data_IF_084494363605
#
_entry.id   IF_084494363605
#
_cell.length_a   1.000
_cell.length_b   1.000
_cell.length_c   1.000
_cell.angle_alpha   90.00
_cell.angle_beta   90.00
_cell.angle_gamma   90.00
#
_symmetry.space_group_name_H-M   'P 1'
#
loop_
_entity.id
_entity.type
_entity.pdbx_description
1 polymer ?
#
# COMPACT_ATOMS: atom_id res chain seq x y z
N UNK A 1 -20.32 -20.09 32.23
CA UNK A 1 -18.83 -20.35 31.97
C UNK A 1 -19.58 -18.79 30.64
N UNK A 2 -18.56 -17.65 30.49
CA UNK A 2 -18.93 -16.51 29.51
C UNK A 2 -18.10 -16.98 28.25
N UNK A 3 -18.92 -17.05 27.17
CA UNK A 3 -18.47 -17.04 25.85
C UNK A 3 -17.95 -15.90 25.65
N UNK A 4 -16.87 -15.98 25.04
CA UNK A 4 -16.22 -14.44 24.54
C UNK A 4 -16.25 -14.26 23.04
N UNK A 5 -16.94 -14.25 22.10
CA UNK A 5 -17.35 -13.34 21.13
C UNK A 5 -16.24 -12.53 20.79
N UNK A 6 -15.11 -13.30 19.45
CA UNK A 6 -14.41 -12.20 18.90
C UNK A 6 -14.76 -11.91 17.63
N UNK A 7 -15.12 -11.01 17.04
CA UNK A 7 -15.77 -9.63 15.47
C UNK A 7 -14.34 -9.17 15.42
N UNK A 8 -14.32 -9.02 14.26
CA UNK A 8 -13.24 -7.77 13.15
C UNK A 8 -14.35 -6.70 13.42
N UNK A 9 -13.71 -5.52 13.11
CA UNK A 9 -14.10 -4.04 13.98
C UNK A 9 -15.11 -3.87 12.08
N UNK A 10 -14.52 -4.70 10.96
CA UNK A 10 -15.56 -4.46 9.58
C UNK A 10 -16.05 -5.50 9.76
N UNK A 11 -16.39 -6.48 10.50
CA UNK A 11 -17.95 -7.12 10.06
C UNK A 11 -18.86 -6.80 10.92
N UNK A 12 -17.73 -6.35 12.58
CA UNK A 12 -19.48 -5.16 13.55
C UNK A 12 -19.86 -4.32 12.58
N UNK A 13 -19.22 -3.82 12.06
CA UNK A 13 -20.02 -2.44 11.12
C UNK A 13 -21.10 -2.86 9.87
N UNK A 14 -20.35 -3.73 9.52
CA UNK A 14 -21.56 -4.38 8.15
C UNK A 14 -22.60 -4.97 8.77
N UNK A 15 -22.66 -5.72 9.98
CA UNK A 15 -23.52 -6.42 10.84
C UNK A 15 -24.44 -5.16 11.30
N UNK A 16 -23.98 -3.86 12.04
CA UNK A 16 -24.54 -3.09 12.54
C UNK A 16 -25.56 -2.33 11.23
N UNK A 17 -24.95 -1.78 9.77
CA UNK A 17 -25.66 -1.31 8.96
C UNK A 17 -26.60 -2.43 8.10
N UNK A 18 -26.18 -3.91 8.33
CA UNK A 18 -27.59 -4.56 7.72
C UNK A 18 -28.69 -4.85 8.65
N UNK A 19 -28.32 -4.36 10.30
CA UNK A 19 -29.53 -4.25 11.24
C UNK A 19 -29.81 -3.07 10.83
N UNK A 20 -29.80 -2.13 10.89
CA UNK A 20 -30.56 -0.34 10.35
C UNK A 20 -31.28 -0.61 8.74
N UNK A 21 -30.59 -1.10 7.98
CA UNK A 21 -31.66 -1.65 7.13
C UNK A 21 -32.28 -2.33 6.81
N UNK A 22 -33.04 -3.32 7.98
CA UNK A 22 -33.76 -4.23 8.23
C UNK A 22 -34.79 -3.38 9.54
N UNK A 23 -34.21 -2.94 10.33
CA UNK A 23 -35.42 -2.30 10.91
C UNK A 23 -36.03 -0.47 10.24
N UNK A 24 -34.97 -0.09 9.44
CA UNK A 24 -36.02 1.18 8.88
C UNK A 24 -36.95 2.38 9.33
N UNK A 25 -36.42 2.29 10.82
CA UNK A 25 -36.33 2.94 11.85
C UNK A 25 -35.45 3.56 12.96
N UNK A 26 -35.34 4.95 13.53
CA UNK A 26 -34.89 5.54 14.55
C UNK A 26 -34.99 4.17 16.07
N UNK A 27 -33.70 4.07 15.88
CA UNK A 27 -33.50 2.92 17.43
C UNK A 27 -32.53 3.16 18.58
N UNK A 28 -33.26 3.14 19.89
CA UNK A 28 -31.61 3.72 20.76
C UNK A 28 -30.85 2.16 21.26
N UNK A 29 -29.32 3.04 21.46
CA UNK A 29 -28.30 1.98 21.40
C UNK A 29 -28.18 0.88 22.57
N UNK A 30 -29.67 0.43 23.27
CA UNK A 30 -29.79 -0.78 24.14
C UNK A 30 -29.97 -1.54 23.04
N UNK A 31 -31.41 -1.55 22.59
CA UNK A 31 -31.77 -1.98 21.59
C UNK A 31 -31.29 -2.20 20.18
N UNK A 32 -30.44 -1.69 19.28
CA UNK A 32 -29.43 -1.72 18.63
C UNK A 32 -28.70 -2.91 19.08
N UNK A 33 -27.31 -2.92 20.00
CA UNK A 33 -26.69 -3.64 20.41
C UNK A 33 -27.55 -5.50 20.80
N UNK A 34 -28.90 -5.36 21.11
CA UNK A 34 -29.60 -6.23 21.30
C UNK A 34 -29.77 -6.93 19.60
N UNK A 35 -30.31 -6.51 18.66
CA UNK A 35 -30.28 -6.83 17.39
C UNK A 35 -29.00 -7.31 16.88
N UNK A 36 -28.42 -6.83 17.08
CA UNK A 36 -26.64 -7.02 16.37
C UNK A 36 -26.58 -8.25 17.43
N UNK A 37 -26.67 -8.49 18.77
CA UNK A 37 -26.26 -9.51 19.56
C UNK A 37 -26.33 -11.00 19.15
N UNK A 38 -28.08 -10.58 18.68
CA UNK A 38 -29.02 -11.83 17.99
C UNK A 38 -28.23 -12.40 16.75
N UNK A 39 -27.84 -11.55 15.62
CA UNK A 39 -27.96 -12.03 14.35
C UNK A 39 -25.77 -12.30 14.47
N UNK A 40 -25.08 -11.98 15.71
CA UNK A 40 -24.26 -12.70 15.71
C UNK A 40 -24.15 -14.27 15.49
N UNK A 41 -23.64 -15.02 14.40
CA UNK A 41 -22.91 -16.52 14.11
C UNK A 41 -22.64 -17.20 15.81
N UNK A 42 -23.08 -18.02 16.13
CA UNK A 42 -22.87 -18.72 17.48
C UNK A 42 -22.28 -19.62 16.68
N UNK A 43 -20.81 -19.89 16.45
CA UNK A 43 -19.59 -20.40 16.01
C UNK A 43 -19.55 -21.14 17.06
N UNK A 44 -19.64 -22.95 17.22
CA UNK A 44 -19.31 -23.41 17.86
C UNK A 44 -17.30 -22.99 18.21
N UNK A 45 -17.19 -22.61 19.32
CA UNK A 45 -15.59 -22.47 19.13
C UNK A 45 -15.23 -24.02 19.48
N UNK A 46 -14.55 -24.97 18.50
CA UNK A 46 -13.64 -26.01 18.60
C UNK A 46 -12.40 -25.50 19.39
N UNK A 47 -13.09 -25.81 20.49
CA UNK A 47 -11.98 -25.92 21.48
C UNK A 47 -10.70 -27.11 21.61
N UNK A 48 -9.54 -25.77 20.49
CA UNK A 48 -8.42 -26.31 20.34
C UNK A 48 -7.85 -26.58 22.03
N UNK A 49 -7.40 -27.73 22.80
CA UNK A 49 -6.36 -27.90 23.69
C UNK A 49 -5.24 -26.64 24.08
N UNK A 50 -5.27 -25.73 24.98
CA UNK A 50 -4.29 -24.83 25.22
C UNK A 50 -4.11 -25.77 26.77
N UNK A 51 -3.08 -26.12 26.48
CA UNK A 51 -2.26 -26.62 27.48
C UNK A 51 -2.13 -28.62 27.30
N UNK A 52 -1.08 -29.08 26.72
CA UNK A 52 -0.09 -30.26 26.75
C UNK A 52 0.35 -29.92 28.27
N UNK A 53 0.26 -30.44 29.30
CA UNK A 53 1.34 -30.48 30.56
C UNK A 53 -0.29 -31.43 31.47
N UNK A 54 0.37 -32.54 31.64
CA UNK A 54 -0.54 -33.36 32.60
C UNK A 54 -0.31 -34.67 32.14
N UNK A 55 0.63 -35.67 32.31
CA UNK A 55 0.11 -37.50 32.58
C UNK A 55 -0.69 -37.89 32.21
N UNK A 56 -0.05 -38.38 30.58
CA UNK A 56 -0.81 -40.01 30.43
C UNK A 56 -0.26 -40.68 29.43
N UNK A 57 0.66 -41.63 29.87
CA UNK A 57 1.26 -42.70 28.57
C UNK A 57 0.09 -43.19 28.06
N UNK A 58 -0.40 -43.01 26.72
CA UNK A 58 -0.35 -43.59 25.50
C UNK A 58 0.35 -43.54 23.86
N UNK A 59 0.17 -44.01 23.35
CA UNK A 59 0.79 -44.58 21.60
C UNK A 59 0.59 -43.50 20.92
N UNK A 60 1.21 -42.67 20.25
CA UNK A 60 1.11 -41.87 18.82
C UNK A 60 1.00 -40.51 18.42
N UNK A 61 1.49 -39.51 19.51
CA UNK A 61 1.93 -38.47 19.07
C UNK A 61 2.36 -37.93 17.86
N UNK A 62 2.36 -38.00 16.41
CA UNK A 62 3.15 -37.17 15.55
C UNK A 62 3.05 -35.75 15.90
N UNK A 63 4.20 -35.51 15.93
CA UNK A 63 4.77 -33.92 16.18
C UNK A 63 4.48 -32.98 14.76
N UNK A 64 3.47 -32.24 15.16
CA UNK A 64 2.67 -31.10 14.04
C UNK A 64 3.74 -30.39 13.76
N UNK A 65 4.69 -30.32 12.75
CA UNK A 65 5.16 -29.37 12.29
C UNK A 65 4.80 -28.20 11.97
N UNK A 66 5.01 -26.72 12.74
CA UNK A 66 4.66 -25.61 12.71
C UNK A 66 5.19 -25.63 11.15
N UNK A 67 3.95 -25.00 10.10
CA UNK A 67 4.39 -25.17 8.90
C UNK A 67 5.64 -23.77 8.94
N UNK A 68 6.60 -24.02 8.08
CA UNK A 68 7.52 -22.87 8.21
C UNK A 68 6.73 -21.55 7.15
N UNK A 69 6.36 -20.14 7.59
CA UNK A 69 6.03 -19.59 7.46
C UNK A 69 6.96 -18.53 6.90
N UNK A 70 8.41 -18.64 7.04
CA UNK A 70 9.63 -18.25 6.01
C UNK A 70 9.22 -18.36 4.35
N UNK A 71 9.51 -17.22 3.95
CA UNK A 71 9.23 -17.52 2.30
C UNK A 71 10.21 -17.90 1.49
N UNK A 72 9.34 -19.02 0.97
CA UNK A 72 10.27 -20.14 0.38
C UNK A 72 11.10 -19.67 -0.86
N UNK A 73 12.71 -20.47 -1.13
CA UNK A 73 13.15 -19.27 -2.18
C UNK A 73 12.68 -19.49 -3.20
N UNK A 74 11.37 -20.17 -3.84
CA UNK A 74 10.69 -19.99 -4.85
C UNK A 74 9.79 -18.95 -4.73
N UNK A 75 9.44 -18.14 -3.85
CA UNK A 75 8.19 -16.73 -3.33
C UNK A 75 9.77 -15.86 -3.49
N UNK A 76 10.59 -16.11 -2.72
CA UNK A 76 11.65 -14.74 -3.02
C UNK A 76 11.72 -14.54 -4.71
N UNK A 77 12.13 -16.15 -5.35
CA UNK A 77 12.51 -15.67 -6.54
C UNK A 77 11.50 -14.70 -7.61
N UNK A 78 10.23 -15.09 -7.56
CA UNK A 78 9.16 -15.05 -7.77
C UNK A 78 8.98 -13.23 -7.78
N UNK A 79 9.57 -12.67 -5.94
CA UNK A 79 9.06 -11.17 -5.62
C UNK A 79 10.35 -11.03 -6.35
N UNK A 80 11.68 -10.69 -6.57
CA UNK A 80 12.73 -10.68 -7.13
C UNK A 80 12.78 -10.38 -9.01
N UNK A 81 12.08 -11.22 -9.41
CA UNK A 81 11.56 -10.97 -10.81
C UNK A 81 10.37 -9.72 -11.38
N UNK A 82 9.70 -10.23 -10.19
CA UNK A 82 8.59 -8.89 -10.48
C UNK A 82 9.48 -7.12 -10.15
N UNK A 83 10.33 -7.38 -8.96
CA UNK A 83 10.59 -6.55 -8.93
C UNK A 83 11.56 -6.37 -9.84
N UNK A 84 12.66 -6.60 -10.11
CA UNK A 84 13.27 -6.58 -12.18
C UNK A 84 12.56 -6.27 -12.80
N UNK A 85 11.26 -6.83 -13.03
CA UNK A 85 10.28 -6.31 -14.52
C UNK A 85 9.84 -4.61 -13.85
N UNK A 86 9.84 -4.66 -12.75
CA UNK A 86 9.28 -3.30 -12.31
C UNK A 86 10.54 -2.31 -12.75
N UNK A 87 11.25 -2.48 -12.30
CA UNK A 87 12.47 -1.56 -12.47
C UNK A 87 12.90 -1.38 -14.10
N UNK A 88 12.95 -2.05 -14.96
CA UNK A 88 12.79 -1.53 -16.06
C UNK A 88 11.60 -0.44 -16.52
N UNK A 89 10.45 -1.26 -16.69
CA UNK A 89 9.24 0.17 -16.72
C UNK A 89 10.07 1.45 -16.20
N UNK A 90 10.25 1.70 -14.71
CA UNK A 90 10.85 2.94 -13.81
C UNK A 90 12.05 3.48 -14.96
N UNK A 91 12.91 2.74 -15.18
CA UNK A 91 14.07 3.12 -15.88
C UNK A 91 14.07 3.70 -17.24
N UNK A 92 12.41 2.86 -18.04
CA UNK A 92 12.43 3.50 -19.49
C UNK A 92 11.21 4.77 -18.85
N UNK A 93 10.45 5.22 -18.37
CA UNK A 93 9.82 6.08 -17.71
C UNK A 93 10.68 7.44 -17.60
N UNK A 94 11.33 7.11 -16.83
CA UNK A 94 12.24 8.37 -15.98
C UNK A 94 13.67 8.65 -17.12
N UNK A 95 13.63 8.03 -18.32
CA UNK A 95 14.55 8.07 -19.96
C UNK A 95 13.76 8.68 -20.62
N UNK A 96 12.49 8.39 -20.87
CA UNK A 96 11.21 8.94 -21.53
C UNK A 96 10.67 10.41 -20.96
N UNK A 97 11.50 10.67 -19.46
CA UNK A 97 11.16 11.94 -18.47
C UNK A 97 12.51 12.80 -18.91
N UNK A 98 13.64 12.08 -19.41
CA UNK A 98 14.96 13.03 -19.69
C UNK A 98 14.72 13.38 -21.00
N UNK A 99 14.30 12.93 -21.77
CA UNK A 99 14.17 12.86 -23.13
C UNK A 99 13.19 13.80 -23.44
N UNK A 100 12.11 14.43 -22.80
CA UNK A 100 11.31 15.17 -22.74
C UNK A 100 11.49 16.57 -22.49
N UNK A 101 12.73 16.63 -21.44
CA UNK A 101 13.30 18.06 -21.57
C UNK A 101 14.56 18.30 -22.15
N UNK A 102 14.29 17.66 -23.67
CA UNK A 102 15.61 17.67 -24.24
C UNK A 102 17.17 17.27 -23.59
N UNK A 103 17.12 16.71 -22.84
CA UNK A 103 18.30 16.00 -22.00
C UNK A 103 19.26 17.26 -21.27
N UNK A 104 18.02 18.19 -20.75
CA UNK A 104 18.93 19.19 -20.02
C UNK A 104 18.61 18.78 -18.73
N UNK A 105 19.95 18.46 -17.41
CA UNK A 105 20.22 18.29 -16.63
C UNK A 105 19.36 18.85 -15.46
N UNK A 106 19.79 20.01 -15.50
CA UNK A 106 18.91 20.94 -14.48
C UNK A 106 17.68 21.42 -14.65
N UNK A 107 17.08 20.96 -15.58
CA UNK A 107 15.52 20.95 -16.05
C UNK A 107 15.14 19.69 -15.71
N UNK A 108 15.35 18.71 -15.83
CA UNK A 108 15.36 17.02 -15.40
C UNK A 108 15.04 16.97 -14.13
N UNK A 109 16.27 17.61 -12.60
CA UNK A 109 16.83 17.66 -11.59
C UNK A 109 15.13 17.92 -11.41
N UNK A 110 14.64 19.69 -11.77
CA UNK A 110 13.09 20.66 -11.47
C UNK A 110 12.13 19.59 -11.34
N UNK A 111 12.08 18.64 -12.68
CA UNK A 111 11.04 17.70 -13.23
C UNK A 111 10.76 16.90 -11.97
N UNK A 112 12.09 16.11 -11.79
CA UNK A 112 12.29 14.86 -10.94
C UNK A 112 11.75 15.49 -9.35
N UNK A 113 11.67 16.44 -8.95
CA UNK A 113 11.28 17.27 -7.91
C UNK A 113 9.91 17.38 -7.67
N UNK A 114 8.95 17.91 -9.02
CA UNK A 114 8.26 18.15 -8.88
C UNK A 114 7.62 17.12 -8.64
N UNK A 115 8.15 15.37 -9.62
CA UNK A 115 7.31 14.39 -9.53
C UNK A 115 7.37 13.79 -8.04
N UNK A 116 8.22 14.17 -7.67
CA UNK A 116 8.18 13.73 -5.83
C UNK A 116 7.56 14.32 -5.18
N UNK A 117 7.23 15.89 -5.01
CA UNK A 117 6.33 16.90 -4.03
C UNK A 117 4.67 17.03 -4.70
N UNK A 118 4.54 16.27 -6.11
CA UNK A 118 2.83 15.89 -6.83
C UNK A 118 2.56 14.97 -6.97
N UNK A 119 3.25 13.88 -6.53
CA UNK A 119 3.22 12.09 -7.12
C UNK A 119 3.46 11.43 -5.74
N UNK A 120 4.61 11.44 -5.28
CA UNK A 120 5.35 10.52 -4.45
C UNK A 120 5.31 10.44 -3.25
N UNK A 121 4.67 11.43 -2.77
CA UNK A 121 4.48 11.81 -1.77
C UNK A 121 3.18 12.02 -0.80
N UNK A 122 2.78 11.21 -0.34
CA UNK A 122 1.06 11.43 0.46
C UNK A 122 0.32 12.84 1.21
N UNK A 123 1.86 13.61 1.29
CA UNK A 123 1.83 15.01 1.77
C UNK A 123 2.17 15.73 0.79
N UNK A 124 1.97 15.64 -0.48
CA UNK A 124 1.95 16.57 -1.65
C UNK A 124 1.31 18.17 -1.37
N UNK A 125 1.88 18.98 -1.57
CA UNK A 125 1.44 20.51 -1.31
C UNK A 125 0.47 20.85 -2.63
N UNK A 126 0.08 21.75 -2.67
CA UNK A 126 -0.18 22.86 -3.92
C UNK A 126 0.22 22.45 -5.08
N UNK A 127 -0.12 23.14 -6.14
CA UNK A 127 0.79 23.75 -6.94
C UNK A 127 1.84 24.71 -6.67
N UNK A 128 1.01 25.82 -5.90
CA UNK A 128 1.64 26.57 -5.42
C UNK A 128 2.49 26.64 -4.51
N UNK A 129 2.39 26.00 -3.58
CA UNK A 129 3.64 25.40 -2.76
C UNK A 129 4.36 24.87 -3.17
N UNK A 130 4.29 23.99 -4.05
CA UNK A 130 5.52 22.98 -4.52
C UNK A 130 6.38 24.30 -5.59
N UNK A 131 5.94 25.12 -6.17
CA UNK A 131 6.34 26.15 -6.81
C UNK A 131 6.98 26.99 -6.16
N UNK A 132 6.81 27.80 -4.87
CA UNK A 132 7.23 28.21 -3.95
C UNK A 132 8.77 27.52 -3.39
N UNK A 133 8.28 26.23 -2.76
CA UNK A 133 9.16 25.11 -2.62
C UNK A 133 10.34 24.52 -3.34
N UNK A 134 10.67 25.00 -4.70
CA UNK A 134 10.93 24.89 -5.66
C UNK A 134 11.65 26.03 -6.18
N UNK A 135 11.39 26.92 -5.73
CA UNK A 135 11.91 28.73 -6.37
C UNK A 135 11.78 28.70 -7.96
N UNK A 136 10.57 28.64 -8.15
CA UNK A 136 10.06 28.31 -9.78
C UNK A 136 8.64 28.69 -9.91
N UNK A 137 7.97 29.19 -11.61
CA UNK A 137 7.04 29.66 -11.15
C UNK A 137 5.43 28.67 -11.12
N UNK A 138 4.71 28.93 -11.14
CA UNK A 138 3.77 28.00 -11.00
C UNK A 138 2.68 27.56 -12.49
N UNK A 139 2.98 27.91 -13.39
CA UNK A 139 3.11 27.89 -14.77
C UNK A 139 4.05 26.88 -14.99
N UNK A 140 5.38 26.37 -14.64
CA UNK A 140 6.00 25.83 -15.12
C UNK A 140 6.21 24.05 -14.45
N UNK A 141 5.34 24.71 -12.90
CA UNK A 141 4.94 23.26 -12.38
C UNK A 141 4.21 22.53 -12.93
N UNK A 142 3.13 23.33 -13.57
CA UNK A 142 2.04 22.96 -14.63
C UNK A 142 2.39 22.57 -15.74
N UNK A 143 3.95 22.77 -16.17
CA UNK A 143 4.09 22.40 -17.25
C UNK A 143 4.75 21.08 -17.14
N UNK A 144 5.54 21.14 -16.24
CA UNK A 144 5.99 19.78 -15.58
C UNK A 144 4.88 18.65 -15.49
N UNK A 145 4.03 19.00 -14.92
CA UNK A 145 2.49 17.93 -14.40
C UNK A 145 2.08 17.16 -15.77
N UNK A 146 2.03 18.29 -16.67
CA UNK A 146 1.62 17.93 -17.72
C UNK A 146 1.96 16.73 -18.80
N UNK A 147 3.45 17.36 -18.91
CA UNK A 147 4.93 16.29 -19.29
C UNK A 147 4.83 15.00 -18.57
N UNK A 148 4.59 14.96 -17.27
CA UNK A 148 4.57 14.04 -16.47
C UNK A 148 3.38 13.42 -16.54
N UNK A 149 2.22 13.83 -16.56
CA UNK A 149 1.15 12.95 -16.85
C UNK A 149 0.82 12.45 -18.68
N UNK A 150 1.64 12.78 -19.10
CA UNK A 150 1.75 12.45 -20.60
C UNK A 150 2.07 11.08 -20.79
N UNK A 151 3.62 11.08 -19.65
CA UNK A 151 4.25 9.93 -19.93
C UNK A 151 3.36 8.90 -19.37
N UNK A 152 3.14 9.45 -17.88
CA UNK A 152 2.53 8.40 -17.05
C UNK A 152 1.49 7.57 -17.81
N UNK A 153 0.57 7.91 -18.69
CA UNK A 153 -0.22 7.64 -19.64
C UNK A 153 -0.03 6.99 -21.25
N UNK A 154 1.10 7.26 -21.08
CA UNK A 154 2.21 5.86 -22.10
C UNK A 154 2.45 4.69 -20.96
N UNK A 155 2.16 4.50 -19.91
CA UNK A 155 2.64 2.78 -19.61
C UNK A 155 1.52 2.42 -19.41
N UNK A 156 1.45 1.33 -19.97
CA UNK A 156 0.50 0.51 -20.12
C UNK A 156 0.38 -0.79 -18.62
N UNK A 157 0.17 -1.11 -17.95
CA UNK A 157 0.13 -2.15 -17.23
C UNK A 157 -0.87 -2.98 -16.96
N UNK A 158 -0.82 -4.19 -17.13
CA UNK A 158 -1.38 -5.53 -17.46
C UNK A 158 -1.84 -5.60 -16.11
N UNK A 159 -1.63 -5.33 -14.98
CA UNK A 159 -2.06 -5.89 -13.73
C UNK A 159 -1.86 -4.61 -12.88
N UNK A 160 -3.04 -4.81 -11.70
CA UNK A 160 -2.82 -4.08 -10.65
C UNK A 160 -1.66 -4.28 -9.84
N UNK A 161 -1.04 -5.37 -9.54
CA UNK A 161 0.68 -5.30 -9.08
C UNK A 161 1.57 -5.08 -9.90
N UNK A 162 1.32 -4.79 -10.76
CA UNK A 162 2.72 -4.31 -11.99
C UNK A 162 2.55 -2.80 -11.43
N UNK A 163 1.29 -2.25 -11.54
CA UNK A 163 1.21 -0.69 -10.99
C UNK A 163 1.80 -0.45 -9.68
N UNK A 164 1.34 -1.17 -8.98
CA UNK A 164 2.05 -0.73 -7.78
C UNK A 164 3.73 -0.81 -7.24
N UNK A 165 4.12 -2.22 -7.97
CA UNK A 165 5.18 -2.43 -8.07
C UNK A 165 6.14 -1.29 -8.50
N UNK A 166 5.70 -0.86 -9.76
CA UNK A 166 5.94 0.41 -10.67
C UNK A 166 6.49 1.70 -9.43
N UNK A 167 5.06 1.72 -8.76
CA UNK A 167 5.41 3.03 -8.13
C UNK A 167 6.06 2.93 -6.60
N UNK A 168 6.14 1.68 -6.49
CA UNK A 168 7.03 1.50 -5.25
C UNK A 168 8.60 1.87 -5.65
N UNK A 169 8.82 0.94 -6.74
CA UNK A 169 10.33 1.16 -7.66
C UNK A 169 10.44 2.19 -8.05
N UNK A 170 9.70 3.38 -8.54
CA UNK A 170 10.00 4.23 -9.14
C UNK A 170 9.82 5.61 -7.32
N UNK A 171 9.33 5.98 -6.33
CA UNK A 171 9.48 5.96 -5.32
C UNK A 171 10.89 5.93 -4.95
N UNK A 172 11.50 4.61 -4.78
CA UNK A 172 12.69 4.41 -4.42
C UNK A 172 13.74 4.66 -5.18
N UNK A 173 13.28 4.87 -6.71
CA UNK A 173 14.51 5.23 -7.65
C UNK A 173 14.42 7.18 -7.21
N UNK A 174 13.37 7.68 -7.29
CA UNK A 174 13.38 9.12 -7.47
C UNK A 174 14.15 9.46 -6.06
N UNK A 175 13.89 9.14 -4.87
CA UNK A 175 14.39 9.54 -3.74
C UNK A 175 16.55 9.14 -3.96
N UNK A 176 16.77 8.26 -4.32
CA UNK A 176 18.52 8.31 -4.55
C UNK A 176 18.21 8.91 -5.38
N UNK A 177 18.30 9.69 -6.71
CA UNK A 177 18.15 11.02 -7.53
C UNK A 177 18.74 11.68 -6.15
N UNK A 178 17.36 12.17 -5.73
CA UNK A 178 17.41 13.27 -4.94
C UNK A 178 18.04 13.34 -3.66
N UNK A 179 18.91 12.18 -3.41
CA UNK A 179 20.02 12.31 -2.33
C UNK A 179 21.35 12.36 -2.79
N UNK A 180 21.54 11.98 -4.01
CA UNK A 180 22.69 12.42 -5.14
C UNK A 180 22.65 13.89 -4.77
N UNK A 181 21.35 14.51 -5.86
CA UNK A 181 22.26 16.22 -6.16
C UNK A 181 22.32 16.55 -4.43
N UNK A 182 21.80 16.15 -3.74
CA UNK A 182 21.93 16.94 -2.71
C UNK A 182 23.18 16.65 -1.94
N UNK A 183 23.54 16.00 -1.96
CA UNK A 183 25.39 15.29 -2.08
C UNK A 183 26.63 16.33 -3.04
N UNK A 184 26.07 16.62 -3.79
CA UNK A 184 26.68 17.49 -5.02
C UNK A 184 26.68 18.89 -4.42
N UNK A 185 25.47 19.31 -4.13
CA UNK A 185 25.74 20.57 -3.46
C UNK A 185 26.15 21.18 -1.98
N UNK A 186 26.33 20.40 -1.99
CA UNK A 186 27.24 20.46 -0.35
C UNK A 186 28.67 20.29 -0.12
N UNK A 187 29.27 19.89 -1.56
CA UNK A 187 30.98 19.88 -1.28
C UNK A 187 31.19 20.70 -2.99
#
# INVERSE_FOLDING_TARGET
GDAQIVISNIELEKLIVRVFKAIDSPVDVRSLRSFVMSRLPIMDIHLVPVGGSGESDEDGHMPFEIPDIRETPEQDFLRREAENGASGFVEGFLNSLFRSVRGKAKQYDRMISVLWHCYLIPDGGTQLEVAEMLGVSDSLVSDYRKRIESNLQGLSFQNVGEARQFEKALRRRVREILAVEREEIAV
#
